data_IF_736800245093
#
_entry.id   IF_736800245093
#
_cell.length_a   1.000
_cell.length_b   1.000
_cell.length_c   1.000
_cell.angle_alpha   90.00
_cell.angle_beta   90.00
_cell.angle_gamma   90.00
#
_symmetry.space_group_name_H-M   'P 1'
#
loop_
_entity.id
_entity.type
_entity.pdbx_description
1 polymer ?
#
# COMPACT_ATOMS: atom_id res chain seq x y z
N UNK A 1 -9.63 0.11 -12.77
CA UNK A 1 -8.25 0.69 -13.61
C UNK A 1 -9.08 1.59 -14.64
N UNK A 2 -8.67 1.93 -15.68
CA UNK A 2 -9.31 3.24 -16.98
C UNK A 2 -10.74 2.68 -17.45
N UNK A 3 -10.80 0.96 -17.29
CA UNK A 3 -12.29 0.74 -17.87
C UNK A 3 -13.14 0.15 -16.52
N UNK A 4 -13.16 0.45 -15.68
CA UNK A 4 -13.92 0.37 -14.45
C UNK A 4 -13.75 -0.74 -13.47
N UNK A 5 -12.63 -1.90 -14.43
CA UNK A 5 -12.45 -3.16 -13.77
C UNK A 5 -11.12 -3.19 -12.45
N UNK A 6 -11.91 -3.63 -11.22
CA UNK A 6 -11.08 -3.72 -10.35
C UNK A 6 -9.71 -4.45 -10.38
N UNK A 7 -8.81 -4.09 -9.60
CA UNK A 7 -7.73 -4.48 -9.26
C UNK A 7 -6.96 -5.01 -8.04
N UNK A 8 -6.97 -5.83 -7.56
CA UNK A 8 -6.47 -6.31 -6.07
C UNK A 8 -4.95 -6.91 -6.14
N UNK A 9 -3.36 -6.06 -5.26
CA UNK A 9 -2.82 -6.55 -4.92
C UNK A 9 -2.67 -6.81 -3.31
N UNK A 10 -1.45 -7.46 -2.84
CA UNK A 10 -1.08 -7.31 -1.79
C UNK A 10 -0.01 -6.83 -1.85
N UNK A 11 0.14 -6.08 -0.80
CA UNK A 11 1.56 -5.02 -0.23
C UNK A 11 1.85 -4.52 1.34
N UNK A 12 3.05 -4.37 1.60
CA UNK A 12 3.44 -4.34 2.85
C UNK A 12 4.41 -2.84 2.78
N UNK A 13 4.35 -2.57 1.64
CA UNK A 13 5.33 -1.15 1.75
C UNK A 13 4.26 -0.22 1.65
N UNK A 14 4.15 0.12 3.49
CA UNK A 14 2.70 1.45 3.42
C UNK A 14 3.23 2.01 4.84
N UNK A 15 3.50 3.43 4.81
CA UNK A 15 3.54 4.10 5.61
C UNK A 15 2.51 5.18 6.19
N UNK A 16 1.75 5.62 7.13
CA UNK A 16 1.18 6.47 7.43
C UNK A 16 1.88 7.81 7.73
N UNK A 17 1.19 8.88 6.69
CA UNK A 17 1.83 10.05 7.15
C UNK A 17 1.60 10.92 8.46
N UNK A 18 0.02 11.18 8.10
CA UNK A 18 -1.04 11.16 9.20
C UNK A 18 -2.55 10.64 9.48
N UNK A 19 -3.05 11.22 10.09
CA UNK A 19 -4.33 10.31 10.47
C UNK A 19 -5.37 9.73 9.19
N UNK A 20 -4.94 10.96 7.64
CA UNK A 20 -6.02 10.53 6.52
C UNK A 20 -5.03 10.69 5.31
N UNK A 21 -4.09 10.93 5.48
CA UNK A 21 -2.99 10.25 4.37
C UNK A 21 -2.18 9.18 4.93
N UNK A 22 -2.04 8.21 4.00
CA UNK A 22 -1.21 6.92 3.73
C UNK A 22 -0.34 6.86 2.47
N UNK A 23 0.97 6.73 2.60
CA UNK A 23 1.67 6.71 1.34
C UNK A 23 2.09 5.47 1.11
N UNK A 24 2.49 4.71 -0.36
CA UNK A 24 2.94 3.38 -0.52
C UNK A 24 3.31 3.14 -1.64
N UNK A 25 4.53 2.49 -1.83
CA UNK A 25 5.47 2.10 -2.68
C UNK A 25 5.27 0.97 -3.54
N UNK A 26 5.20 1.15 -4.96
CA UNK A 26 4.97 -0.24 -5.71
C UNK A 26 5.90 0.05 -6.61
N UNK A 27 6.10 -1.47 -7.59
CA UNK A 27 7.08 -1.55 -8.50
C UNK A 27 6.17 -0.51 -10.00
N UNK A 28 7.03 0.54 -10.10
CA UNK A 28 6.24 1.12 -11.38
C UNK A 28 5.87 0.65 -12.78
N UNK A 29 6.04 -0.68 -13.06
CA UNK A 29 5.60 -1.46 -13.71
C UNK A 29 4.20 -2.31 -13.25
N UNK A 30 4.09 -2.26 -12.20
CA UNK A 30 3.07 -3.04 -11.44
C UNK A 30 1.83 -2.75 -11.95
N UNK A 31 0.12 -3.35 -12.12
CA UNK A 31 -0.58 -2.69 -12.64
C UNK A 31 -1.51 -2.12 -11.49
N UNK A 32 -1.01 -2.44 -10.42
CA UNK A 32 -1.51 -0.89 -9.50
C UNK A 32 -1.07 -0.04 -9.32
N UNK A 33 0.56 0.47 -9.64
CA UNK A 33 0.87 1.78 -10.29
C UNK A 33 0.60 2.60 -11.24
N UNK A 34 0.34 1.51 -12.01
CA UNK A 34 -0.47 1.82 -13.56
C UNK A 34 -1.66 2.88 -13.57
N UNK A 35 -2.79 1.61 -12.66
CA UNK A 35 -4.33 2.01 -12.51
C UNK A 35 -4.08 3.36 -11.88
N UNK A 36 -3.50 3.32 -10.45
CA UNK A 36 -3.54 4.58 -10.13
C UNK A 36 -2.89 6.19 -10.72
N UNK A 37 -1.97 5.55 -11.84
CA UNK A 37 -1.67 7.07 -12.35
C UNK A 37 -2.98 7.33 -13.41
N UNK A 38 -3.73 6.49 -13.89
CA UNK A 38 -4.57 6.52 -14.86
C UNK A 38 -6.44 7.11 -14.23
N UNK A 39 -6.21 6.89 -13.21
CA UNK A 39 -7.55 6.52 -12.20
C UNK A 39 -7.44 7.69 -11.13
N UNK A 40 -6.54 8.14 -10.79
CA UNK A 40 -6.13 8.65 -9.41
C UNK A 40 -6.73 8.08 -7.96
N UNK A 41 -7.23 6.75 -8.09
CA UNK A 41 -8.00 6.25 -7.31
C UNK A 41 -7.62 4.72 -6.45
N UNK A 42 -7.47 4.89 -5.09
CA UNK A 42 -7.45 3.36 -4.59
C UNK A 42 -8.47 3.17 -3.39
N UNK A 43 -8.18 2.18 -2.99
CA UNK A 43 -8.98 1.34 -1.82
C UNK A 43 -7.83 0.61 -1.14
N UNK A 44 -7.60 0.38 0.36
CA UNK A 44 -6.74 0.02 0.90
C UNK A 44 -7.68 -0.78 2.42
N UNK A 45 -7.16 -2.24 2.39
CA UNK A 45 -7.87 -3.20 2.74
C UNK A 45 -7.00 -3.09 4.38
N UNK A 46 -6.60 -2.48 5.24
CA UNK A 46 -6.19 -2.84 6.04
C UNK A 46 -6.91 -3.37 7.26
N UNK A 47 -5.79 -4.47 7.76
CA UNK A 47 -6.56 -5.95 8.75
C UNK A 47 -5.56 -5.86 9.99
N UNK A 48 -5.77 -5.64 10.99
CA UNK A 48 -5.18 -5.50 12.33
C UNK A 48 -5.87 -6.55 13.06
N UNK A 49 -5.24 -7.07 14.77
CA UNK A 49 -6.17 -7.64 15.66
C UNK A 49 -7.47 -6.71 15.90
N UNK A 50 -8.46 -6.70 15.84
CA UNK A 50 -9.56 -6.47 16.04
C UNK A 50 -10.60 -5.60 15.09
N UNK A 51 -9.10 -5.54 13.62
CA UNK A 51 -9.67 -4.46 13.34
C UNK A 51 -9.36 -5.25 11.69
N UNK A 52 -11.00 -4.88 10.75
CA UNK A 52 -10.71 -4.73 9.02
C UNK A 52 -11.02 -3.54 9.16
N UNK A 53 -10.57 -2.51 8.13
CA UNK A 53 -10.76 -1.41 7.41
C UNK A 53 -10.50 -1.01 5.95
N UNK A 54 -11.93 -1.13 5.02
CA UNK A 54 -12.28 -0.35 3.96
C UNK A 54 -11.79 0.97 4.20
N UNK A 55 -10.40 1.20 3.85
CA UNK A 55 -10.37 3.02 3.55
C UNK A 55 -10.29 3.28 1.90
N UNK A 56 -10.65 4.16 1.62
CA UNK A 56 -11.27 4.80 0.22
C UNK A 56 -10.64 5.93 -0.03
N UNK A 57 -9.54 6.39 -0.72
CA UNK A 57 -8.73 7.41 -1.06
C UNK A 57 -8.61 8.23 -2.54
N UNK A 58 -8.37 8.73 -2.79
CA UNK A 58 -7.66 9.47 -3.81
C UNK A 58 -6.10 9.39 -3.77
N UNK A 59 -5.43 8.83 -5.09
CA UNK A 59 -4.11 8.08 -5.07
C UNK A 59 -3.42 9.55 -6.37
N UNK A 60 -2.00 10.03 -5.65
CA UNK A 60 -1.29 10.95 -6.30
C UNK A 60 -0.12 10.30 -6.22
N UNK A 61 0.52 10.40 -7.38
CA UNK A 61 1.80 9.95 -7.28
C UNK A 61 3.17 11.25 -7.27
N UNK A 62 3.67 10.50 -5.91
CA UNK A 62 4.54 12.08 -5.49
C UNK A 62 6.28 12.08 -5.58
N UNK A 63 6.52 10.49 -6.08
CA UNK A 63 7.80 10.25 -6.56
C UNK A 63 7.87 9.21 -7.64
N UNK A 64 8.35 9.34 -8.73
CA UNK A 64 8.42 8.17 -10.14
C UNK A 64 9.25 7.13 -9.36
N UNK A 65 10.14 7.29 -8.75
CA UNK A 65 11.12 6.49 -8.40
C UNK A 65 12.45 6.49 -7.19
N UNK A 66 12.14 5.58 -5.98
CA UNK A 66 13.03 5.65 -5.40
C UNK A 66 14.62 5.62 -5.75
N UNK A 67 15.37 6.55 -5.39
CA UNK A 67 16.89 6.35 -6.14
C UNK A 67 17.80 5.24 -5.62
N UNK A 68 17.47 5.05 -4.74
CA UNK A 68 18.22 3.89 -3.30
C UNK A 68 18.12 2.66 -3.90
N UNK A 69 16.93 2.59 -4.74
CA UNK A 69 16.28 1.08 -5.60
C UNK A 69 16.93 0.78 -6.88
N UNK A 70 17.51 -0.82 -6.45
CA UNK A 70 17.80 -1.08 -8.19
C UNK A 70 17.03 -1.03 -8.89
N UNK A 71 15.85 -1.03 -8.49
CA UNK A 71 14.52 -0.93 -9.77
C UNK A 71 13.52 -0.48 -10.12
N UNK A 72 12.54 0.55 -10.67
CA UNK A 72 12.12 1.55 -10.61
C UNK A 72 10.77 1.06 -9.48
N UNK A 73 10.85 1.58 -8.51
CA UNK A 73 9.54 1.80 -7.33
C UNK A 73 9.43 3.27 -7.30
N UNK A 74 7.97 3.32 -7.77
CA UNK A 74 7.15 4.23 -7.29
C UNK A 74 6.15 4.31 -5.86
N UNK A 75 6.09 5.90 -5.61
CA UNK A 75 5.61 6.59 -4.52
C UNK A 75 4.22 7.19 -4.86
N UNK A 76 3.08 6.93 -4.19
CA UNK A 76 1.62 7.25 -3.76
C UNK A 76 1.55 7.86 -2.66
N UNK A 77 0.78 8.90 -2.52
CA UNK A 77 -0.26 9.45 -1.25
C UNK A 77 -1.10 8.67 -1.43
N UNK A 78 -1.95 8.28 -0.56
CA UNK A 78 -3.54 7.98 -0.66
C UNK A 78 -4.13 9.16 0.46
N UNK A 79 -4.87 10.15 0.01
CA UNK A 79 -5.92 10.66 0.66
C UNK A 79 -7.39 9.77 1.19
N UNK A 80 -7.20 9.61 2.43
CA UNK A 80 -8.30 8.72 2.72
C UNK A 80 -9.37 10.15 2.54
N UNK A 81 -10.72 9.95 2.11
CA UNK A 81 -12.16 10.06 2.36
C UNK A 81 -13.05 9.84 3.26
N UNK A 82 -13.04 7.93 3.03
CA UNK A 82 -13.72 7.32 3.77
C UNK A 82 -13.09 5.90 4.43
N UNK A 83 -14.12 5.77 5.54
CA UNK A 83 -13.13 4.72 6.15
C UNK A 83 -14.58 3.89 6.65
N UNK A 84 -14.30 2.66 6.37
CA UNK A 84 -15.78 1.25 6.72
C UNK A 84 -14.90 0.64 7.46
N UNK A 85 -15.58 0.26 8.74
CA UNK A 85 -15.26 -0.77 9.55
C UNK A 85 -16.15 -2.49 8.97
N UNK A 86 -15.22 -2.99 8.19
CA UNK A 86 -16.03 -4.13 7.10
C UNK A 86 -15.85 -5.47 8.28
N UNK A 87 -15.87 -5.32 9.62
CA UNK A 87 -16.06 -6.48 10.53
C UNK A 87 -17.61 -6.55 10.34
N UNK A 88 -18.13 -7.79 10.27
CA UNK A 88 -19.40 -8.31 10.24
C UNK A 88 -19.98 -8.70 12.00
N UNK A 89 -21.19 -8.66 12.38
CA UNK A 89 -21.78 -9.09 13.22
C UNK A 89 -20.80 -10.53 13.48
N UNK A 90 -20.79 -10.74 15.19
CA UNK A 90 -20.45 -12.08 15.59
C UNK A 90 -18.98 -12.52 14.96
N UNK A 91 -18.62 -11.64 14.17
CA UNK A 91 -17.05 -11.52 13.76
C UNK A 91 -16.11 -10.85 14.77
N UNK A 92 -14.36 -11.10 14.44
CA UNK A 92 -12.94 -10.38 14.82
C UNK A 92 -11.86 -11.05 14.07
N UNK A 93 -10.90 -9.96 13.74
CA UNK A 93 -9.81 -10.63 13.45
C UNK A 93 -9.15 -10.94 14.75
N UNK A 94 -8.15 -11.81 14.84
CA UNK A 94 -8.04 -12.43 16.13
C UNK A 94 -6.29 -12.02 16.46
N UNK A 95 -5.68 -11.69 15.36
CA UNK A 95 -4.01 -11.29 15.00
C UNK A 95 -4.32 -10.88 13.59
N UNK A 96 -2.76 -10.83 13.12
CA UNK A 96 -2.38 -9.93 11.87
C UNK A 96 -2.26 -11.05 11.12
N UNK A 97 -2.10 -10.78 9.86
CA UNK A 97 -1.67 -11.68 8.51
C UNK A 97 -0.56 -12.21 8.60
N UNK A 98 -0.18 -13.44 8.68
CA UNK A 98 1.11 -13.93 8.55
C UNK A 98 1.82 -13.95 7.09
N UNK A 99 2.91 -13.13 6.95
CA UNK A 99 3.11 -12.87 6.18
C UNK A 99 4.64 -13.33 6.04
N UNK A 100 5.41 -13.76 4.85
CA UNK A 100 6.66 -14.14 5.13
C UNK A 100 7.12 -13.65 3.65
N UNK A 101 8.51 -12.72 3.68
CA UNK A 101 9.42 -13.35 2.41
C UNK A 101 9.72 -15.38 2.38
N UNK A 102 10.20 -15.26 0.58
CA UNK A 102 10.55 -16.45 0.41
C UNK A 102 11.79 -16.56 -0.49
N UNK A 103 12.92 -17.12 -0.73
CA UNK A 103 14.09 -17.27 -1.03
C UNK A 103 15.08 -16.55 -0.12
N UNK A 104 15.70 -14.91 -0.46
CA UNK A 104 16.44 -14.80 0.10
C UNK A 104 16.24 -13.91 0.91
N UNK A 105 15.65 -14.30 2.58
CA UNK A 105 15.20 -13.31 3.36
C UNK A 105 16.25 -12.45 3.70
N UNK A 106 17.47 -12.06 3.76
CA UNK A 106 18.23 -11.10 3.93
C UNK A 106 18.11 -9.74 2.90
N UNK A 107 18.62 -10.03 1.92
CA UNK A 107 18.19 -9.44 0.65
C UNK A 107 16.57 -8.55 0.24
N UNK A 108 16.03 -9.41 0.75
CA UNK A 108 14.30 -9.36 1.01
C UNK A 108 14.28 -8.14 2.27
N UNK A 109 14.52 -8.23 4.01
CA UNK A 109 14.54 -7.34 4.42
C UNK A 109 15.59 -6.07 4.41
N UNK A 110 16.57 -6.41 3.74
CA UNK A 110 17.37 -5.01 3.31
C UNK A 110 16.58 -3.98 2.23
N UNK A 111 16.01 -4.53 1.26
CA UNK A 111 15.31 -3.89 0.32
C UNK A 111 14.15 -3.21 1.32
N UNK A 112 12.81 -3.97 2.18
CA UNK A 112 11.93 -3.41 3.04
C UNK A 112 12.23 -2.06 3.55
N UNK A 113 13.42 -2.23 4.63
CA UNK A 113 13.91 -1.15 4.87
C UNK A 113 14.45 -0.20 4.54
N UNK A 114 14.60 0.01 3.23
CA UNK A 114 15.37 0.47 2.10
C UNK A 114 13.95 1.47 1.38
N UNK A 115 12.80 0.75 1.35
CA UNK A 115 11.81 1.05 1.01
C UNK A 115 10.91 2.01 1.73
N UNK A 116 10.45 1.23 3.13
CA UNK A 116 9.72 2.09 4.16
C UNK A 116 10.50 3.32 4.82
N UNK A 117 11.96 3.41 4.53
CA UNK A 117 12.79 4.75 5.11
C UNK A 117 12.40 5.64 4.06
N UNK A 118 12.61 5.45 2.50
CA UNK A 118 12.36 6.12 1.79
C UNK A 118 10.91 7.01 1.90
N UNK A 119 9.88 6.16 1.92
CA UNK A 119 8.57 6.27 2.43
C UNK A 119 8.50 7.66 3.64
N UNK A 120 9.57 6.78 4.27
CA UNK A 120 9.40 7.86 5.85
C UNK A 120 9.54 9.44 5.45
N UNK A 121 10.93 9.45 4.52
CA UNK A 121 11.69 10.73 4.33
C UNK A 121 11.25 11.76 3.59
N UNK A 122 9.96 11.33 2.67
CA UNK A 122 9.77 12.05 1.75
C UNK A 122 8.53 12.70 2.65
#
# INVERSE_FOLDING_TARGET
>A
DKDGSPHLTFITWVYPVDDKTIRIALSANAKSAKNMLQTGTASLMLIAQDKALACYGRASMIKDRIDEVKFPVSVFEVEIYNIENNLFPGGTITGTIPFMHTGDLQKAGELDQLVLEALRSL
#
